data_IF_636168687035
#
_entry.id   IF_636168687035
#
_cell.length_a   1.000
_cell.length_b   1.000
_cell.length_c   1.000
_cell.angle_alpha   90.00
_cell.angle_beta   90.00
_cell.angle_gamma   90.00
#
_symmetry.space_group_name_H-M   'P 1'
#
loop_
_entity.id
_entity.type
_entity.pdbx_description
1 polymer ?
#
# COMPACT_ATOMS: atom_id res chain seq x y z
N UNK A 1 -3.11 0.31 -14.71
CA UNK A 1 -2.96 0.58 -13.52
C UNK A 1 -1.92 1.80 -13.57
N UNK A 2 -2.59 2.76 -12.64
CA UNK A 2 -1.40 4.14 -12.41
C UNK A 2 -0.53 3.80 -12.25
N UNK A 3 0.87 4.79 -11.86
CA UNK A 3 2.02 4.44 -11.16
C UNK A 3 1.87 4.66 -9.75
N UNK A 4 0.74 5.73 -9.57
CA UNK A 4 0.88 5.45 -7.79
C UNK A 4 0.13 4.38 -7.50
N UNK A 5 -1.14 3.52 -8.03
CA UNK A 5 -2.19 2.26 -7.64
C UNK A 5 -0.14 1.33 -7.55
N UNK A 6 0.59 1.23 -8.53
CA UNK A 6 1.74 0.01 -8.46
C UNK A 6 2.39 0.49 -7.25
N UNK A 7 2.80 1.79 -6.66
CA UNK A 7 3.64 2.54 -5.52
C UNK A 7 2.40 1.64 -4.69
N UNK A 8 1.76 1.89 -3.93
CA UNK A 8 0.83 1.34 -3.21
C UNK A 8 1.14 -0.12 -2.77
N UNK A 9 0.74 -1.07 -4.25
CA UNK A 9 0.82 -2.08 -4.09
C UNK A 9 2.54 -2.70 -3.76
N UNK A 10 3.35 -1.77 -4.08
CA UNK A 10 4.72 -2.18 -4.03
C UNK A 10 4.81 -1.86 -2.41
N UNK A 11 4.43 -0.72 -2.32
CA UNK A 11 4.79 -0.87 -0.42
C UNK A 11 3.77 -1.89 0.11
N UNK A 12 2.20 -2.04 -0.26
CA UNK A 12 1.63 -3.54 0.62
C UNK A 12 2.53 -4.99 0.68
N UNK A 13 3.21 -5.09 -0.52
CA UNK A 13 4.08 -6.19 -0.74
C UNK A 13 4.96 -6.05 0.17
N UNK A 14 5.57 -5.16 0.30
CA UNK A 14 6.60 -5.04 1.55
C UNK A 14 6.31 -5.85 2.89
N UNK A 15 5.47 -4.67 3.49
CA UNK A 15 4.27 -5.33 4.64
C UNK A 15 4.49 -7.16 4.39
N UNK A 16 3.90 -7.45 3.50
CA UNK A 16 3.36 -8.93 3.33
C UNK A 16 4.70 -10.00 3.36
N UNK A 17 5.83 -9.46 2.71
CA UNK A 17 6.87 -10.22 2.49
C UNK A 17 8.28 -9.79 3.38
N UNK A 18 8.06 -8.91 3.59
CA UNK A 18 9.45 -8.18 4.63
C UNK A 18 8.64 -8.04 6.41
N UNK A 19 7.76 -8.42 6.92
CA UNK A 19 7.34 -7.49 8.03
C UNK A 19 8.34 -7.38 9.16
N UNK A 20 9.52 -8.33 8.95
CA UNK A 20 10.54 -8.08 9.63
C UNK A 20 11.53 -7.03 9.61
N UNK A 21 11.43 -6.32 8.58
CA UNK A 21 11.45 -4.55 8.13
C UNK A 21 11.27 -3.68 9.35
N UNK A 22 10.48 -3.85 9.57
CA UNK A 22 9.09 -3.01 9.91
C UNK A 22 8.99 -3.32 11.65
N UNK A 23 9.34 -1.83 11.98
CA UNK A 23 9.85 -1.86 13.83
C UNK A 23 8.51 -2.02 14.34
N UNK A 24 7.69 -2.18 15.50
CA UNK A 24 6.70 -2.06 16.14
C UNK A 24 6.53 -0.53 16.53
N UNK A 25 7.56 0.68 16.47
CA UNK A 25 7.06 1.73 16.30
C UNK A 25 6.73 2.17 14.85
N UNK A 26 7.60 1.94 13.71
CA UNK A 26 6.87 2.13 12.38
C UNK A 26 5.37 1.71 11.73
N UNK A 27 5.06 0.51 12.32
CA UNK A 27 3.71 -0.10 12.57
C UNK A 27 2.60 0.85 13.26
N UNK A 28 3.09 1.77 14.15
CA UNK A 28 2.09 2.47 14.77
C UNK A 28 2.21 3.89 14.37
N UNK A 29 2.97 4.08 13.59
CA UNK A 29 3.34 5.10 12.46
C UNK A 29 2.08 4.98 11.46
N UNK A 30 2.56 3.48 10.59
CA UNK A 30 2.09 3.49 10.04
C UNK A 30 0.29 3.49 9.91
N UNK A 31 -0.18 2.57 11.54
CA UNK A 31 -1.20 2.82 11.48
C UNK A 31 -2.16 4.50 11.74
N UNK A 32 -1.26 4.75 12.16
CA UNK A 32 -2.02 6.61 12.45
C UNK A 32 -1.98 7.17 10.85
N UNK A 33 -1.06 6.96 10.04
CA UNK A 33 -0.73 7.39 8.42
C UNK A 33 -1.91 6.58 8.02
N UNK A 34 -2.44 5.62 7.84
CA UNK A 34 -3.88 4.70 7.33
C UNK A 34 -4.73 5.59 7.90
N UNK A 35 -5.27 5.82 8.93
CA UNK A 35 -6.42 6.61 9.28
C UNK A 35 -6.80 7.96 8.90
N UNK A 36 -5.48 8.29 8.70
CA UNK A 36 -5.53 10.06 7.75
C UNK A 36 -5.28 9.73 6.34
N UNK A 37 -5.01 8.66 5.57
CA UNK A 37 -4.91 8.39 4.17
C UNK A 37 -6.55 9.23 3.68
N UNK A 38 -6.25 9.72 2.56
CA UNK A 38 -6.85 10.28 1.11
C UNK A 38 -6.93 9.42 0.42
N UNK A 39 -8.45 10.08 -0.46
CA UNK A 39 -9.30 7.97 -0.97
C UNK A 39 -8.22 8.19 -2.02
N UNK A 40 -7.43 9.48 -2.57
CA UNK A 40 -6.62 9.64 -4.32
C UNK A 40 -5.31 8.73 -3.83
N UNK A 41 -5.34 7.74 -5.04
CA UNK A 41 -3.83 7.10 -4.90
C UNK A 41 -2.64 7.56 -5.33
N UNK A 42 -2.72 9.52 -5.57
CA UNK A 42 -1.37 10.23 -5.77
C UNK A 42 -1.11 10.85 -4.72
N UNK A 43 -2.18 10.77 -3.55
CA UNK A 43 -2.05 12.16 -2.90
C UNK A 43 -1.38 10.72 -1.31
N UNK A 44 -2.29 9.32 -1.70
CA UNK A 44 -1.66 8.57 -0.39
C UNK A 44 -0.23 8.25 -1.21
N UNK A 45 0.31 8.02 -2.16
CA UNK A 45 1.80 7.64 -2.67
C UNK A 45 2.41 8.84 -2.43
N UNK A 46 2.22 10.03 -2.58
CA UNK A 46 2.93 11.06 -1.53
C UNK A 46 3.26 10.76 -0.20
N UNK A 47 2.42 11.17 0.31
CA UNK A 47 2.01 10.54 2.14
C UNK A 47 2.83 9.31 2.60
N UNK A 48 2.79 8.16 1.57
CA UNK A 48 3.94 7.11 2.07
C UNK A 48 5.30 7.57 1.46
N UNK A 49 5.64 7.98 0.85
CA UNK A 49 6.70 8.66 0.21
C UNK A 49 7.58 9.22 0.67
N UNK A 50 6.34 10.28 1.69
CA UNK A 50 7.28 11.14 2.66
C UNK A 50 7.17 10.53 3.77
N UNK A 51 6.82 9.38 4.13
CA UNK A 51 6.98 8.63 5.13
C UNK A 51 8.33 7.88 5.19
N UNK A 52 8.57 7.09 3.91
CA UNK A 52 9.43 6.98 3.69
C UNK A 52 11.21 7.32 3.62
N UNK A 53 10.94 8.99 3.64
CA UNK A 53 12.07 9.47 3.94
C UNK A 53 13.03 9.55 4.40
N UNK A 54 12.66 9.11 6.49
CA UNK A 54 13.50 8.90 7.55
C UNK A 54 14.36 8.23 6.91
N UNK A 55 16.10 8.66 7.55
CA UNK A 55 16.78 7.69 7.27
C UNK A 55 16.39 6.38 7.86
N UNK A 56 15.49 6.21 9.07
CA UNK A 56 15.49 4.79 10.34
C UNK A 56 14.53 4.54 9.54
N UNK A 57 13.79 4.49 7.90
CA UNK A 57 13.35 4.11 6.99
C UNK A 57 14.14 3.42 5.49
N UNK A 58 15.21 3.88 5.61
CA UNK A 58 16.07 3.31 4.75
C UNK A 58 15.65 1.87 3.81
N UNK A 59 16.20 1.18 5.00
CA UNK A 59 15.64 -0.27 4.44
C UNK A 59 14.15 -0.74 3.99
N UNK A 60 13.48 -0.15 4.66
CA UNK A 60 11.94 -0.31 4.08
C UNK A 60 11.95 0.55 2.62
N UNK A 61 12.26 1.73 2.28
CA UNK A 61 12.29 2.11 1.22
C UNK A 61 13.28 1.41 0.43
N UNK A 62 14.31 0.81 0.29
CA UNK A 62 14.88 -0.37 -0.57
C UNK A 62 13.90 -1.36 -0.69
N UNK A 63 13.51 -1.84 0.13
CA UNK A 63 12.74 -3.10 -0.16
C UNK A 63 11.72 -2.32 -1.43
N UNK A 64 11.04 -1.27 -0.88
CA UNK A 64 9.74 -0.91 -1.76
C UNK A 64 10.44 -0.27 -3.01
N UNK A 65 11.53 0.26 -3.20
CA UNK A 65 11.93 0.71 -4.77
C UNK A 65 12.05 -1.03 -5.51
N UNK A 66 13.09 -1.84 -4.60
CA UNK A 66 12.78 -3.09 -5.24
C UNK A 66 11.45 -3.43 -6.04
N UNK A 67 10.79 -4.06 -5.27
CA UNK A 67 9.88 -4.01 -5.32
C UNK A 67 8.94 -3.90 -6.48
N UNK A 68 8.97 -2.00 -6.49
CA UNK A 68 8.03 -1.04 -7.34
C UNK A 68 8.50 -1.26 -8.78
N UNK A 69 10.18 -1.41 -8.82
CA UNK A 69 11.06 -1.65 -10.11
C UNK A 69 10.40 -2.78 -10.33
N UNK A 70 10.27 -4.05 -9.82
CA UNK A 70 9.82 -5.53 -10.03
C UNK A 70 8.71 -5.39 -10.94
N UNK A 71 7.67 -4.71 -10.28
CA UNK A 71 6.57 -4.65 -10.84
C UNK A 71 6.01 -3.45 -11.76
N UNK A 72 6.66 -2.51 -12.37
CA UNK A 72 7.17 -1.83 -13.25
C UNK A 72 7.46 -3.06 -14.75
N UNK A 73 8.64 -3.72 -14.22
CA UNK A 73 9.18 -4.08 -14.96
C UNK A 73 8.24 -5.68 -15.76
N UNK A 74 7.74 -6.50 -14.62
CA UNK A 74 6.46 -7.16 -14.60
C UNK A 74 5.47 -6.89 -15.55
N UNK A 75 4.64 -5.64 -15.83
CA UNK A 75 3.72 -5.02 -16.08
C UNK A 75 4.11 -3.48 -16.75
N UNK A 76 5.04 -3.36 -17.62
CA UNK A 76 5.09 -2.23 -18.29
C UNK A 76 3.58 -1.13 -18.22
N UNK A 77 3.34 -0.30 -17.54
CA UNK A 77 2.75 0.64 -17.39
C UNK A 77 2.83 1.46 -18.37
N UNK A 78 1.86 1.15 -19.77
CA UNK A 78 1.98 1.37 -20.99
C UNK A 78 1.12 3.30 -20.62
N UNK A 79 2.62 4.08 -20.41
CA UNK A 79 1.70 5.25 -20.41
C UNK A 79 1.75 5.96 -21.23
N UNK A 80 1.12 5.39 -22.27
CA UNK A 80 0.98 6.30 -23.86
C UNK A 80 -0.20 5.48 -24.27
N UNK A 81 -1.68 4.69 -22.85
CA UNK A 81 -2.79 4.94 -22.77
C UNK A 81 -3.14 6.04 -22.22
N UNK A 82 -4.13 6.73 -22.99
CA UNK A 82 -4.38 7.86 -22.85
C UNK A 82 -4.57 9.42 -22.37
N UNK A 83 -3.44 9.50 -23.71
CA UNK A 83 -4.48 11.53 -23.51
C UNK A 83 -5.36 11.09 -24.73
N UNK A 84 -6.66 11.24 -24.60
CA UNK A 84 -7.60 11.23 -25.33
C UNK A 84 -8.82 10.06 -25.77
N UNK A 85 -9.74 10.83 -24.30
CA UNK A 85 -11.08 10.18 -25.34
C UNK A 85 -11.59 9.30 -25.06
N UNK A 86 -12.96 9.33 -24.08
CA UNK A 86 -13.63 8.29 -23.02
C UNK A 86 -13.95 7.03 -23.96
N UNK A 87 -14.19 5.70 -22.78
CA UNK A 87 -14.69 4.60 -23.05
C UNK A 87 -13.55 3.59 -22.77
N UNK A 88 -13.27 3.17 -21.65
CA UNK A 88 -13.04 2.07 -21.17
C UNK A 88 -13.47 1.39 -20.04
N UNK A 89 -14.72 0.64 -20.14
CA UNK A 89 -15.17 0.03 -19.19
C UNK A 89 -14.43 -1.07 -18.57
N UNK A 90 -14.42 -0.40 -16.98
CA UNK A 90 -13.81 -1.44 -16.59
C UNK A 90 -14.37 -2.68 -16.42
N UNK A 91 -13.32 -3.73 -16.46
CA UNK A 91 -13.35 -5.74 -16.94
C UNK A 91 -13.16 -5.75 -15.26
N UNK A 92 -14.45 -4.98 -14.13
CA UNK A 92 -14.08 -5.69 -13.15
C UNK A 92 -15.65 -6.43 -12.54
N UNK A 93 -15.73 -7.47 -12.80
CA UNK A 93 -17.15 -8.31 -12.17
C UNK A 93 -17.93 -7.60 -11.22
N UNK A 94 -19.04 -7.59 -12.02
CA UNK A 94 -20.13 -6.82 -11.40
C UNK A 94 -20.54 -6.32 -9.63
N UNK A 95 -20.19 -7.28 -9.13
CA UNK A 95 -20.15 -7.24 -7.68
C UNK A 95 -19.33 -7.30 -6.83
N UNK A 96 -17.89 -7.21 -6.89
CA UNK A 96 -17.33 -6.64 -5.59
C UNK A 96 -16.71 -4.98 -5.65
N UNK A 97 -16.81 -4.72 -5.01
CA UNK A 97 -16.41 -3.32 -5.08
C UNK A 97 -14.55 -3.70 -5.12
N UNK A 98 -14.30 -3.20 -6.16
CA UNK A 98 -12.98 -3.08 -6.22
C UNK A 98 -12.21 -2.25 -4.74
N UNK A 99 -11.52 -2.81 -4.38
CA UNK A 99 -10.65 -2.16 -3.08
C UNK A 99 -10.05 -1.29 -3.25
N UNK A 100 -10.36 0.44 -2.70
CA UNK A 100 -10.05 1.23 -2.94
C UNK A 100 -8.31 1.55 -2.75
N UNK A 101 -7.50 1.81 -2.95
CA UNK A 101 -5.47 1.84 -2.71
C UNK A 101 -5.58 2.38 -1.57
N UNK A 102 -6.39 3.17 -0.65
CA UNK A 102 -6.41 3.75 0.74
C UNK A 102 -6.73 1.92 1.54
N UNK A 103 -7.91 1.33 1.36
CA UNK A 103 -8.18 -0.17 1.43
C UNK A 103 -7.28 -1.20 1.13
N UNK A 104 -6.74 -1.19 0.62
CA UNK A 104 -5.62 -2.05 0.19
C UNK A 104 -4.77 -1.46 1.45
N UNK A 105 -4.28 -1.10 1.56
CA UNK A 105 -3.18 -0.21 2.27
C UNK A 105 -3.36 -0.60 3.84
N UNK A 106 -4.56 -0.06 3.76
CA UNK A 106 -5.08 -0.40 5.72
C UNK A 106 -5.24 -1.79 5.86
N UNK A 107 -5.83 -2.63 5.21
CA UNK A 107 -5.86 -3.98 5.14
C UNK A 107 -4.45 -4.76 5.31
N UNK A 108 -3.32 -3.97 4.58
CA UNK A 108 -2.33 -4.85 4.71
C UNK A 108 -1.79 -4.35 6.05
N UNK A 109 -1.74 -3.03 6.66
CA UNK A 109 -0.98 -2.80 8.12
C UNK A 109 -2.02 -3.99 9.14
N UNK A 110 -3.19 -3.70 8.98
CA UNK A 110 -4.19 -4.54 10.04
C UNK A 110 -3.74 -5.70 10.04
N UNK A 111 -3.39 -6.40 9.01
CA UNK A 111 -3.59 -8.19 8.51
C UNK A 111 -1.89 -8.65 9.05
N UNK A 112 -0.51 -7.41 8.53
CA UNK A 112 0.61 -7.94 9.27
C UNK A 112 1.01 -7.29 10.35
N UNK A 113 0.37 -6.02 10.78
CA UNK A 113 1.16 -5.60 12.37
C UNK A 113 0.61 -6.47 13.28
N UNK A 114 2.10 -6.75 14.46
CA UNK A 114 2.11 -7.69 15.24
C UNK A 114 0.92 -6.77 16.58
N UNK A 115 0.83 -5.81 16.47
CA UNK A 115 -0.24 -4.75 17.51
C UNK A 115 -1.73 -5.30 17.52
N UNK A 116 -2.08 -5.49 16.27
CA UNK A 116 -3.32 -5.67 16.39
C UNK A 116 -3.75 -7.28 16.10
N UNK A 117 -3.10 -7.96 15.85
CA UNK A 117 -3.07 -9.55 16.22
C UNK A 117 -2.69 -9.78 17.64
N UNK A 118 -3.11 -8.94 18.32
CA UNK A 118 -3.15 -9.57 20.19
C UNK A 118 -4.94 -9.77 19.83
N UNK A 119 -4.75 -11.50 20.15
CA UNK A 119 -6.53 -12.13 20.22
C UNK A 119 -7.26 -10.84 21.38
N UNK A 120 -7.87 -10.53 21.19
CA UNK A 120 -8.68 -9.90 22.19
C UNK A 120 -8.83 -10.65 23.34
N UNK A 121 -8.66 -10.08 24.83
CA UNK A 121 -7.85 -10.93 26.03
C UNK A 121 -9.64 -11.49 26.31
N UNK A 122 -9.27 -12.91 25.93
CA UNK A 122 -10.40 -13.73 26.17
C UNK A 122 -11.59 -13.71 27.55
N UNK A 123 -12.54 -13.18 27.19
CA UNK A 123 -13.44 -13.00 27.87
C UNK A 123 -13.61 -14.41 28.82
N UNK A 124 -13.20 -14.59 29.81
CA UNK A 124 -13.60 -16.06 31.10
C UNK A 124 -14.83 -14.90 31.46
N UNK A 125 -15.86 -15.79 31.57
CA UNK A 125 -16.34 -16.28 32.91
C UNK A 125 -17.05 -17.65 32.46
#
# INVERSE_FOLDING_TARGET
MSVSYTSIQAFVNVLESKPDLISSQDWVELDQLASNLPEDAEDITEKLENWLKPESHSQIFQAYKQILTELIASSPINSNANLGIGKTKSSTPVNQPSESAKQLLENAIKKNSPLLNSPPPQQQP
#
